data_IF_352246590752
#
_entry.id   IF_352246590752
#
_cell.length_a   1.000
_cell.length_b   1.000
_cell.length_c   1.000
_cell.angle_alpha   90.00
_cell.angle_beta   90.00
_cell.angle_gamma   90.00
#
_symmetry.space_group_name_H-M   'P 1'
#
loop_
_entity.id
_entity.type
_entity.pdbx_description
1 polymer ?
#
# COMPACT_ATOMS: atom_id res chain seq x y z
N UNK A 1 -2.20 23.64 -10.54
CA UNK A 1 -1.96 25.24 -10.35
C UNK A 1 -0.68 25.53 -10.50
N UNK A 2 0.33 24.74 -10.59
CA UNK A 2 2.25 24.83 -10.21
C UNK A 2 2.60 25.40 -11.67
N UNK A 3 1.96 24.35 -12.74
CA UNK A 3 1.94 24.36 -14.16
C UNK A 3 2.04 25.67 -14.74
N UNK A 4 0.91 26.91 -14.17
CA UNK A 4 0.68 28.02 -14.91
C UNK A 4 1.43 29.20 -14.18
N UNK A 5 2.02 29.14 -12.77
CA UNK A 5 2.94 29.99 -12.04
C UNK A 5 3.97 30.07 -12.66
N UNK A 6 4.62 28.97 -13.51
CA UNK A 6 5.94 28.83 -13.78
C UNK A 6 5.81 28.58 -15.52
N UNK A 7 6.63 28.77 -16.54
CA UNK A 7 6.27 28.67 -18.21
C UNK A 7 7.09 27.39 -18.34
N UNK A 8 6.06 26.02 -17.14
CA UNK A 8 6.55 24.59 -17.52
C UNK A 8 5.39 23.98 -18.48
N UNK A 9 4.36 24.44 -18.41
CA UNK A 9 3.04 23.46 -19.10
C UNK A 9 3.61 22.75 -20.01
N UNK A 10 4.25 23.53 -21.35
CA UNK A 10 4.40 22.81 -22.28
C UNK A 10 5.96 22.18 -22.35
N UNK A 11 6.27 22.24 -20.84
CA UNK A 11 7.42 21.07 -20.39
C UNK A 11 7.11 19.52 -20.22
N UNK A 12 6.09 19.75 -19.60
CA UNK A 12 5.95 18.51 -18.72
C UNK A 12 5.62 17.11 -19.78
N UNK A 13 6.94 15.77 -19.51
CA UNK A 13 6.79 15.09 -20.90
C UNK A 13 5.67 14.05 -20.18
N UNK A 14 5.90 13.74 -18.54
CA UNK A 14 4.75 12.81 -17.58
C UNK A 14 4.84 12.94 -16.40
N UNK A 15 3.77 12.39 -16.53
CA UNK A 15 3.37 12.56 -15.00
C UNK A 15 3.42 10.76 -14.20
N UNK A 16 4.28 10.94 -13.17
CA UNK A 16 4.03 9.91 -11.98
C UNK A 16 3.54 10.13 -11.07
N UNK A 17 2.18 9.52 -10.43
CA UNK A 17 1.49 9.58 -9.07
C UNK A 17 1.84 8.16 -8.74
N UNK A 18 1.33 8.12 -7.09
CA UNK A 18 0.69 6.84 -6.72
C UNK A 18 -1.06 7.11 -7.54
N UNK A 19 -1.14 5.33 -6.47
CA UNK A 19 -2.68 5.04 -7.50
C UNK A 19 -3.90 5.06 -6.67
N UNK A 20 -3.38 6.29 -5.13
CA UNK A 20 -4.27 6.59 -4.39
C UNK A 20 -5.84 7.31 -5.24
N UNK A 21 -6.85 6.30 -5.11
CA UNK A 21 -8.18 7.27 -5.76
C UNK A 21 -8.44 8.82 -6.61
N UNK A 22 -7.89 9.53 -5.10
CA UNK A 22 -7.78 10.71 -5.52
C UNK A 22 -6.90 11.40 -6.73
N UNK A 23 -5.60 10.61 -6.49
CA UNK A 23 -4.80 10.81 -8.15
C UNK A 23 -5.26 10.45 -9.11
N UNK A 24 -6.12 9.10 -8.89
CA UNK A 24 -6.60 8.49 -10.20
C UNK A 24 -8.08 9.15 -10.72
N UNK A 25 -8.56 9.79 -9.64
CA UNK A 25 -9.55 11.01 -10.33
C UNK A 25 -9.41 12.29 -10.48
N UNK A 26 -8.12 12.53 -10.16
CA UNK A 26 -7.46 14.11 -10.51
C UNK A 26 -6.79 13.84 -11.95
N UNK A 27 -6.11 13.10 -12.74
CA UNK A 27 -5.96 11.96 -13.56
C UNK A 27 -5.83 10.90 -14.32
N UNK A 28 -7.05 10.41 -14.55
CA UNK A 28 -7.65 9.61 -14.84
C UNK A 28 -7.77 9.41 -16.23
N UNK A 29 -8.15 10.82 -17.21
CA UNK A 29 -8.00 11.35 -17.83
C UNK A 29 -6.62 11.02 -19.28
N UNK A 30 -5.38 10.77 -18.02
CA UNK A 30 -4.23 10.76 -18.77
C UNK A 30 -3.28 9.29 -18.62
N UNK A 31 -4.58 8.60 -19.00
CA UNK A 31 -3.63 7.06 -18.66
C UNK A 31 -3.45 6.70 -20.19
N UNK A 32 -1.97 5.93 -20.47
CA UNK A 32 -2.02 5.41 -21.25
C UNK A 32 -2.90 4.77 -22.24
N UNK A 33 -3.31 4.92 -23.23
CA UNK A 33 -4.44 4.24 -23.83
C UNK A 33 -4.29 2.43 -23.92
N UNK A 34 -5.16 1.71 -23.72
CA UNK A 34 -4.55 -0.30 -23.75
C UNK A 34 -4.68 -0.45 -22.15
N UNK A 35 -3.95 0.51 -21.52
CA UNK A 35 -3.87 0.10 -20.22
C UNK A 35 -4.67 0.46 -19.02
N UNK A 36 -5.66 0.90 -19.33
CA UNK A 36 -7.00 1.16 -18.41
C UNK A 36 -7.46 0.27 -17.68
N UNK A 37 -7.21 -0.86 -17.90
CA UNK A 37 -7.41 -2.30 -16.90
C UNK A 37 -6.81 -1.96 -15.75
N UNK A 38 -5.58 -1.52 -15.61
CA UNK A 38 -4.63 -1.53 -14.95
C UNK A 38 -4.56 -0.37 -13.62
N UNK A 39 -5.53 0.08 -14.03
CA UNK A 39 -5.37 1.61 -13.31
C UNK A 39 -7.07 1.82 -12.85
N UNK A 40 -7.82 0.79 -13.10
CA UNK A 40 -9.08 0.88 -12.62
C UNK A 40 -8.80 -0.01 -11.20
N UNK A 41 -8.92 0.94 -9.75
CA UNK A 41 -9.10 0.00 -8.55
C UNK A 41 -10.33 -0.61 -8.19
N UNK A 42 -10.41 -2.24 -7.73
CA UNK A 42 -11.46 -2.39 -7.30
C UNK A 42 -11.92 -2.40 -6.15
N UNK A 43 -11.37 -1.38 -5.57
CA UNK A 43 -11.36 -1.57 -3.72
C UNK A 43 -11.02 -0.08 -3.41
N UNK A 44 -11.84 1.02 -2.93
CA UNK A 44 -11.92 1.86 -2.53
C UNK A 44 -12.69 2.30 -1.41
N UNK A 45 -12.66 0.35 -0.69
CA UNK A 45 -13.83 0.49 1.08
C UNK A 45 -12.52 1.20 1.48
N UNK A 46 -12.48 2.55 1.99
CA UNK A 46 -12.41 2.86 3.24
C UNK A 46 -13.27 2.96 4.02
N UNK A 47 -13.19 1.48 4.46
CA UNK A 47 -13.40 0.44 5.95
C UNK A 47 -13.59 -0.88 5.55
N UNK A 48 -12.50 -1.40 6.59
CA UNK A 48 -12.87 -2.67 7.60
C UNK A 48 -11.97 -2.97 8.46
N UNK A 49 -12.43 -2.56 9.77
CA UNK A 49 -12.33 -3.55 11.01
C UNK A 49 -12.29 -5.38 9.94
N UNK A 50 -10.87 -5.83 10.13
CA UNK A 50 -10.76 -7.04 9.53
C UNK A 50 -12.14 -8.05 9.50
N UNK A 51 -12.96 -7.91 8.63
CA UNK A 51 -13.57 -8.80 8.29
C UNK A 51 -13.50 -9.75 7.22
N UNK A 52 -13.43 -10.99 7.44
CA UNK A 52 -13.19 -12.58 7.01
C UNK A 52 -14.06 -12.83 5.66
N UNK A 53 -15.16 -11.92 5.11
CA UNK A 53 -16.19 -12.72 3.94
C UNK A 53 -16.08 -11.96 3.06
N UNK A 54 -15.15 -11.74 1.98
CA UNK A 54 -15.50 -11.77 0.89
C UNK A 54 -15.06 -12.69 -0.05
N UNK A 55 -15.95 -12.56 -1.23
CA UNK A 55 -15.41 -13.74 -2.24
C UNK A 55 -15.47 -13.80 -3.21
N UNK A 56 -14.36 -14.07 -4.14
CA UNK A 56 -13.34 -14.26 -5.00
C UNK A 56 -13.92 -13.78 -6.54
N UNK A 57 -13.09 -13.27 -6.84
CA UNK A 57 -12.85 -13.06 -8.00
C UNK A 57 -11.86 -13.73 -9.42
N UNK A 58 -12.26 -14.28 -10.50
CA UNK A 58 -10.96 -15.03 -10.97
C UNK A 58 -10.33 -13.96 -11.79
N UNK A 59 -8.98 -13.52 -11.52
CA UNK A 59 -7.83 -13.35 -12.83
C UNK A 59 -8.42 -14.07 -13.47
N UNK A 60 -8.40 -13.37 -15.35
CA UNK A 60 -8.16 -13.44 -16.61
C UNK A 60 -6.60 -13.74 -16.85
N UNK A 61 -6.27 -14.73 -17.80
CA UNK A 61 -4.99 -15.03 -17.99
C UNK A 61 -4.88 -13.57 -19.07
N UNK A 62 -4.25 -12.27 -18.30
CA UNK A 62 -3.83 -11.33 -19.51
C UNK A 62 -2.37 -11.63 -20.75
N UNK A 63 -2.93 -11.55 -21.29
CA UNK A 63 -1.63 -11.40 -22.70
C UNK A 63 -0.19 -10.63 -22.16
N UNK A 64 0.50 -10.90 -22.29
CA UNK A 64 2.02 -9.57 -21.84
C UNK A 64 2.29 -9.35 -22.96
N UNK A 65 2.57 -8.32 -23.35
CA UNK A 65 2.40 -7.65 -24.55
C UNK A 65 4.13 -7.81 -24.15
N UNK A 66 5.19 -7.99 -25.61
CA UNK A 66 6.41 -8.03 -25.26
C UNK A 66 7.48 -6.45 -25.19
N UNK A 67 8.85 -6.88 -24.40
CA UNK A 67 9.33 -5.71 -24.13
C UNK A 67 9.60 -4.17 -24.91
N UNK A 68 10.29 -4.82 -25.99
CA UNK A 68 10.07 -3.92 -27.23
C UNK A 68 8.63 -2.95 -27.88
N UNK A 69 7.19 -3.74 -27.48
CA UNK A 69 6.65 -2.59 -28.21
C UNK A 69 6.17 -1.86 -27.18
N UNK A 70 6.03 -2.39 -25.75
CA UNK A 70 5.94 -1.10 -24.56
C UNK A 70 6.53 -0.13 -24.45
N UNK A 71 8.20 -0.31 -24.84
CA UNK A 71 9.36 0.91 -25.00
C UNK A 71 9.07 1.65 -26.11
N UNK A 72 8.51 0.91 -27.48
CA UNK A 72 8.41 1.70 -28.62
C UNK A 72 6.60 2.99 -28.31
N UNK A 73 6.13 2.30 -27.59
CA UNK A 73 4.91 3.03 -27.32
C UNK A 73 5.29 4.23 -26.20
N UNK A 74 5.95 4.25 -25.34
CA UNK A 74 6.58 5.07 -24.25
C UNK A 74 7.22 6.27 -24.92
N UNK A 75 7.65 5.72 -26.45
CA UNK A 75 9.11 6.80 -26.60
C UNK A 75 7.92 7.82 -27.89
N UNK A 76 6.87 7.67 -28.74
CA UNK A 76 6.49 8.21 -29.26
C UNK A 76 4.69 8.80 -28.63
N UNK A 77 5.10 9.30 -27.87
CA UNK A 77 3.60 9.53 -27.39
C UNK A 77 4.20 11.34 -26.80
N UNK A 78 3.77 12.15 -27.58
CA UNK A 78 4.04 13.39 -27.66
C UNK A 78 2.87 14.08 -26.51
N UNK A 79 2.14 13.22 -26.03
CA UNK A 79 1.09 13.59 -24.75
C UNK A 79 1.33 13.19 -23.66
N UNK A 80 0.78 14.33 -23.08
CA UNK A 80 1.02 14.44 -20.98
C UNK A 80 0.51 12.90 -20.91
N UNK A 81 1.39 12.06 -20.12
CA UNK A 81 0.58 10.61 -19.84
C UNK A 81 1.10 10.27 -18.24
N UNK A 82 -0.01 10.26 -17.77
CA UNK A 82 -0.12 9.23 -16.01
C UNK A 82 0.58 7.72 -16.21
N UNK A 83 2.19 7.80 -15.44
CA UNK A 83 2.61 6.51 -15.15
C UNK A 83 1.83 6.35 -13.54
N UNK A 84 2.02 5.04 -13.18
CA UNK A 84 2.19 4.90 -12.31
C UNK A 84 3.24 4.49 -11.08
N UNK A 85 3.39 4.92 -9.81
CA UNK A 85 4.20 5.24 -8.56
C UNK A 85 4.50 3.28 -8.65
N UNK A 86 5.56 2.99 -9.04
CA UNK A 86 6.29 1.66 -9.02
C UNK A 86 6.53 1.01 -7.60
N UNK A 87 6.80 2.08 -6.90
CA UNK A 87 6.95 2.13 -5.60
C UNK A 87 5.59 1.85 -4.59
N UNK A 88 4.93 2.54 -5.25
CA UNK A 88 3.33 2.70 -4.65
C UNK A 88 2.33 1.45 -5.34
N UNK A 89 2.48 0.87 -6.42
CA UNK A 89 2.16 -0.73 -6.84
C UNK A 89 3.45 -1.62 -5.99
N UNK A 90 4.29 -1.58 -6.07
CA UNK A 90 5.09 -2.93 -5.52
C UNK A 90 4.50 -2.70 -3.59
N UNK A 91 3.88 -1.58 -2.98
CA UNK A 91 3.46 -1.75 -1.81
C UNK A 91 1.67 -2.24 -1.97
N UNK A 92 0.86 -2.04 -3.02
CA UNK A 92 -0.24 -2.78 -3.03
C UNK A 92 -0.15 -4.05 -3.26
N UNK A 93 0.59 -4.85 -4.00
CA UNK A 93 0.92 -6.25 -4.29
C UNK A 93 1.93 -6.72 -3.20
N UNK A 94 2.78 -6.03 -2.24
CA UNK A 94 2.81 -6.77 -1.02
C UNK A 94 1.39 -6.52 0.03
N UNK A 95 0.41 -5.70 0.04
CA UNK A 95 -0.44 -5.47 0.73
C UNK A 95 -1.07 -6.57 0.39
N UNK A 96 -1.49 -6.95 -0.93
CA UNK A 96 -2.96 -7.75 -1.18
C UNK A 96 -2.30 -8.87 -1.23
N UNK A 97 -1.42 -9.53 -1.36
CA UNK A 97 -0.24 -11.01 -1.01
C UNK A 97 -0.52 -10.92 0.57
N UNK A 98 -0.19 -10.07 1.62
CA UNK A 98 -0.28 -10.35 2.78
C UNK A 98 -1.93 -10.48 2.95
N UNK A 99 -2.57 -9.73 2.55
CA UNK A 99 -4.48 -10.06 3.04
C UNK A 99 -5.14 -11.59 2.21
N UNK A 100 -4.37 -11.89 1.23
CA UNK A 100 -4.98 -13.20 0.67
C UNK A 100 -4.64 -14.12 1.29
N UNK A 101 -3.00 -14.55 1.80
CA UNK A 101 -1.96 -15.27 2.10
C UNK A 101 -2.95 -15.86 3.60
N UNK A 102 -3.75 -17.09 3.48
CA UNK A 102 -4.13 -17.00 5.02
C UNK A 102 -3.39 -17.90 6.11
N UNK A 103 -2.23 -18.11 5.80
CA UNK A 103 -1.21 -18.70 7.17
C UNK A 103 -0.66 -17.16 7.77
N UNK A 104 -0.70 -16.46 7.34
CA UNK A 104 -0.11 -15.11 8.08
C UNK A 104 -1.14 -14.23 8.39
N UNK A 105 -2.41 -14.17 8.08
CA UNK A 105 -3.83 -13.35 8.61
C UNK A 105 -3.38 -13.49 10.07
N UNK A 106 -3.90 -14.66 10.92
CA UNK A 106 -3.85 -14.94 12.17
C UNK A 106 -2.61 -14.75 12.98
N UNK A 107 -1.24 -14.52 12.28
CA UNK A 107 -0.13 -13.92 13.02
C UNK A 107 -0.17 -12.72 12.74
N UNK A 108 -0.58 -11.89 11.58
CA UNK A 108 -1.00 -10.36 11.67
C UNK A 108 -1.56 -9.92 12.62
N UNK A 109 -2.93 -10.53 12.72
CA UNK A 109 -3.78 -10.30 13.26
C UNK A 109 -3.51 -9.81 15.07
N UNK A 110 -2.94 -11.08 15.49
CA UNK A 110 -1.77 -11.26 16.77
C UNK A 110 -1.14 -9.99 17.07
N UNK A 111 -0.30 -9.65 16.23
CA UNK A 111 0.34 -8.65 15.80
C UNK A 111 -0.22 -6.61 16.47
N UNK A 112 -0.91 -7.24 16.21
CA UNK A 112 -2.28 -5.83 15.77
C UNK A 112 -2.66 -5.88 17.11
N UNK A 113 -3.32 -6.90 17.62
CA UNK A 113 -3.57 -7.12 19.03
C UNK A 113 -2.79 -6.28 20.36
N UNK A 114 -1.60 -7.15 19.79
CA UNK A 114 -0.41 -6.79 20.65
C UNK A 114 0.52 -5.44 20.74
N UNK A 115 0.11 -4.41 19.59
CA UNK A 115 0.45 -3.30 19.66
C UNK A 115 -1.01 -2.26 19.87
N UNK A 116 -2.10 -2.91 20.47
CA UNK A 116 -2.75 -1.95 20.35
C UNK A 116 -3.12 -1.67 21.81
N UNK A 117 -2.77 -3.40 22.34
CA UNK A 117 -2.91 -3.47 23.97
C UNK A 117 -1.69 -2.68 24.35
N UNK A 118 -0.62 -2.33 23.89
CA UNK A 118 0.65 -1.36 24.12
C UNK A 118 0.42 -0.29 24.32
N UNK A 119 -0.94 0.24 23.33
CA UNK A 119 -1.16 2.01 24.06
C UNK A 119 -2.31 2.16 24.76
N UNK A 120 -3.37 0.96 25.11
CA UNK A 120 -4.32 1.33 25.40
C UNK A 120 -4.16 0.50 26.90
N UNK A 121 -3.21 -0.09 26.97
CA UNK A 121 -3.05 -0.94 28.42
C UNK A 121 -2.06 0.12 29.41
N UNK A 122 -2.48 0.28 30.08
CA UNK A 122 -1.43 0.96 31.32
C UNK A 122 -0.25 -0.02 31.82
N UNK A 123 -0.58 -1.16 32.41
CA UNK A 123 0.45 -2.16 32.88
C UNK A 123 0.98 -2.83 31.77
N UNK A 124 0.67 -2.96 30.39
CA UNK A 124 1.55 -3.34 29.28
C UNK A 124 2.52 -2.27 28.64
N UNK A 125 2.22 -0.88 28.80
CA UNK A 125 2.39 0.35 28.16
C UNK A 125 3.92 0.32 29.13
N UNK A 126 3.36 0.28 30.54
CA UNK A 126 4.54 0.58 31.61
C UNK A 126 5.69 -0.58 31.97
N UNK A 127 5.40 -1.97 31.31
CA UNK A 127 5.90 -3.16 31.53
C UNK A 127 6.96 -3.28 30.15
N UNK A 128 6.54 -2.39 28.97
CA UNK A 128 7.08 -2.16 27.73
C UNK A 128 8.23 -1.37 28.01
N UNK A 129 7.87 -0.10 28.47
CA UNK A 129 8.70 1.25 28.74
C UNK A 129 9.43 0.90 29.30
N UNK A 130 9.58 -0.09 30.98
CA UNK A 130 10.36 -0.27 31.83
C UNK A 130 11.80 -0.97 31.39
N UNK A 131 11.57 -1.93 30.59
CA UNK A 131 12.82 -2.82 29.45
C UNK A 131 12.92 -1.75 28.25
N UNK A 132 12.52 -0.48 27.92
CA UNK A 132 12.70 0.45 26.84
C UNK A 132 12.33 -0.36 25.51
N UNK A 133 11.21 -1.06 25.40
CA UNK A 133 10.60 -1.21 24.05
C UNK A 133 9.37 -0.34 23.97
N UNK A 134 8.83 0.30 22.44
CA UNK A 134 7.83 1.01 22.40
C UNK A 134 7.36 0.04 20.61
N UNK A 135 6.15 -0.22 21.00
CA UNK A 135 5.99 -0.27 19.71
C UNK A 135 4.80 0.57 18.54
N UNK A 136 5.56 0.79 17.51
CA UNK A 136 4.46 2.06 16.51
C UNK A 136 3.51 1.45 16.11
N UNK A 137 2.22 2.58 16.55
CA UNK A 137 1.08 1.97 15.92
C UNK A 137 1.03 2.05 14.24
N UNK A 138 0.06 0.82 13.78
CA UNK A 138 0.11 0.41 12.60
C UNK A 138 -0.57 1.43 11.63
N UNK A 139 0.05 2.53 10.94
CA UNK A 139 -0.73 3.51 10.13
C UNK A 139 -1.20 3.38 8.79
N UNK A 140 -2.18 2.94 8.49
CA UNK A 140 -2.54 2.64 7.19
C UNK A 140 -2.05 3.32 6.39
N UNK A 141 -2.04 4.93 6.18
CA UNK A 141 -1.32 5.85 5.47
C UNK A 141 0.22 6.21 5.21
N UNK A 142 1.33 5.01 5.60
CA UNK A 142 2.12 4.30 5.77
C UNK A 142 2.77 3.62 5.42
N UNK A 143 3.14 3.36 4.56
CA UNK A 143 3.60 2.04 3.03
C UNK A 143 4.43 0.89 3.47
N UNK A 144 4.95 1.05 4.86
CA UNK A 144 5.83 0.34 5.78
C UNK A 144 5.48 0.47 7.68
N UNK A 145 4.01 0.59 7.50
CA UNK A 145 3.95 0.85 9.21
C UNK A 145 3.74 -0.83 9.86
N UNK A 146 3.04 -1.84 9.00
CA UNK A 146 2.98 -3.24 9.25
C UNK A 146 4.08 -3.82 9.64
N UNK A 147 5.16 -3.48 8.47
CA UNK A 147 6.52 -3.99 8.56
C UNK A 147 7.23 -3.81 10.17
N UNK A 148 6.79 -2.46 10.21
CA UNK A 148 7.72 -2.12 11.44
C UNK A 148 6.77 -2.38 12.79
N UNK A 149 5.07 -2.46 12.66
CA UNK A 149 4.71 -3.00 13.76
C UNK A 149 5.17 -4.51 14.18
N UNK A 150 4.95 -4.78 12.84
CA UNK A 150 5.90 -6.80 13.14
C UNK A 150 7.01 -6.90 13.85
N UNK A 151 8.17 -6.47 13.19
CA UNK A 151 9.39 -5.92 13.45
C UNK A 151 9.79 -5.25 14.72
N UNK A 152 8.99 -4.42 15.45
CA UNK A 152 9.33 -4.28 17.05
C UNK A 152 8.80 -4.91 18.01
N UNK A 153 7.21 -6.20 17.50
CA UNK A 153 7.10 -7.04 18.39
C UNK A 153 7.99 -8.34 18.68
N UNK A 154 8.59 -8.56 17.13
CA UNK A 154 9.46 -9.69 17.07
C UNK A 154 11.01 -9.55 17.79
N UNK A 155 11.24 -8.32 17.57
CA UNK A 155 12.61 -7.43 19.09
C UNK A 155 12.22 -7.80 20.03
N UNK A 156 10.66 -7.87 21.25
CA UNK A 156 10.58 -8.40 22.16
C UNK A 156 10.32 -9.56 22.53
N UNK A 157 11.33 -9.85 24.12
CA UNK A 157 11.14 -11.29 24.78
C UNK A 157 9.79 -11.59 24.70
N UNK A 158 9.42 -12.71 24.35
CA UNK A 158 8.03 -13.49 25.16
C UNK A 158 8.01 -13.48 26.48
N UNK A 159 9.14 -12.99 27.13
CA UNK A 159 9.02 -13.29 28.69
C UNK A 159 7.98 -12.31 28.97
N UNK A 160 8.20 -11.03 28.21
CA UNK A 160 7.48 -9.47 28.35
C UNK A 160 6.39 -9.41 27.79
N UNK A 161 5.84 -10.34 26.68
CA UNK A 161 4.85 -10.90 26.31
C UNK A 161 3.74 -11.45 27.02
N UNK A 162 4.03 -12.58 27.64
CA UNK A 162 3.35 -13.25 28.42
C UNK A 162 3.01 -12.92 29.69
N UNK A 163 1.85 -12.72 30.04
CA UNK A 163 1.72 -13.20 31.38
C UNK A 163 1.64 -14.31 31.81
N UNK A 164 2.10 -14.60 33.00
CA UNK A 164 2.07 -15.36 33.55
C UNK A 164 2.15 -15.68 35.44
#
# INVERSE_FOLDING_TARGET
>A
RVSTSFPIGGKIVRLITDNASNNLSAFGELVIPGFESYFISEDDSEDSDYDPDEKNLKLSEGHRPNDDDIQNSFDKQEELLRLPCFIHTLQLVVKDGLNESECIRSPLSKVAEIAKLSHKSITIAEKLQNEKFSIPEAIVTRWNSQFLTVSKVVDIPNTLLNER
#
